data_IF_542566506862
#
_entry.id   IF_542566506862
#
_cell.length_a   1.000
_cell.length_b   1.000
_cell.length_c   1.000
_cell.angle_alpha   90.00
_cell.angle_beta   90.00
_cell.angle_gamma   90.00
#
_symmetry.space_group_name_H-M   'P 1'
#
loop_
_entity.id
_entity.type
_entity.pdbx_description
1 polymer ?
#
# COMPACT_ATOMS: atom_id res chain seq x y z
N UNK A 1 19.71 2.64 -4.86
CA UNK A 1 18.10 2.86 -4.52
C UNK A 1 18.06 3.32 -3.01
N UNK A 2 17.81 4.06 -2.85
CA UNK A 2 17.69 4.21 -1.31
C UNK A 2 16.69 3.65 -0.27
N UNK A 3 17.37 2.59 0.70
CA UNK A 3 16.30 2.49 1.65
C UNK A 3 15.92 2.69 2.25
N UNK A 4 15.12 3.24 2.15
CA UNK A 4 13.51 3.79 3.46
C UNK A 4 13.60 3.19 4.64
N UNK A 5 14.79 3.40 5.08
CA UNK A 5 14.99 2.86 6.89
C UNK A 5 12.96 3.47 7.27
N UNK A 6 12.13 2.19 7.31
CA UNK A 6 10.84 1.60 7.62
C UNK A 6 10.74 1.87 9.49
N UNK A 7 10.43 3.12 9.96
CA UNK A 7 10.54 3.19 11.45
C UNK A 7 8.99 2.90 12.24
N UNK A 8 8.67 2.22 13.06
CA UNK A 8 7.41 2.44 13.61
C UNK A 8 6.47 2.13 12.45
N UNK A 9 4.90 1.67 13.05
CA UNK A 9 4.13 1.20 12.23
C UNK A 9 3.57 -0.41 11.92
N UNK A 10 4.61 -1.54 13.38
CA UNK A 10 4.64 -2.52 13.59
C UNK A 10 2.88 -3.00 13.59
N UNK A 11 2.32 -2.81 14.32
CA UNK A 11 1.11 -2.60 14.83
C UNK A 11 -0.13 -2.55 13.57
N UNK A 12 0.14 -1.60 12.92
CA UNK A 12 -0.64 -1.37 11.30
C UNK A 12 0.08 -2.27 10.24
N UNK A 13 1.13 -2.88 10.08
CA UNK A 13 1.64 -4.06 9.43
C UNK A 13 1.02 -5.16 10.18
N UNK A 14 0.71 -5.64 11.53
CA UNK A 14 0.21 -7.12 12.14
C UNK A 14 -1.11 -6.77 11.33
N UNK A 15 -2.21 -5.32 11.50
CA UNK A 15 -3.43 -5.39 11.16
C UNK A 15 -3.59 -5.58 9.14
N UNK A 16 -2.50 -5.51 8.88
CA UNK A 16 -2.91 -5.48 7.26
C UNK A 16 -2.33 -7.11 7.07
N UNK A 17 -1.75 -7.52 7.72
CA UNK A 17 -1.12 -9.27 7.52
C UNK A 17 -2.36 -9.90 7.71
N UNK A 18 -2.92 -9.75 8.89
CA UNK A 18 -4.66 -10.10 9.23
C UNK A 18 -5.08 -9.87 8.31
N UNK A 19 -5.26 -9.21 7.78
CA UNK A 19 -6.29 -8.91 6.45
C UNK A 19 -5.81 -9.82 5.37
N UNK A 20 -4.73 -10.30 5.18
CA UNK A 20 -4.01 -10.85 4.14
C UNK A 20 -4.24 -11.77 4.46
N UNK A 21 -3.86 -12.72 5.61
CA UNK A 21 -4.51 -14.10 6.04
C UNK A 21 -5.84 -14.59 5.77
N UNK A 22 -6.86 -13.60 6.39
CA UNK A 22 -8.07 -13.88 5.98
C UNK A 22 -8.41 -13.99 3.96
N UNK A 23 -7.39 -12.39 3.21
CA UNK A 23 -7.65 -12.98 1.99
C UNK A 23 -7.20 -14.23 1.02
N UNK A 24 -6.08 -14.77 1.98
CA UNK A 24 -5.52 -16.09 1.64
C UNK A 24 -6.63 -17.27 1.81
N UNK A 25 -7.17 -17.04 3.12
CA UNK A 25 -8.30 -18.10 3.47
C UNK A 25 -9.59 -18.11 2.36
N UNK A 26 -9.58 -17.06 1.03
CA UNK A 26 -10.53 -16.93 0.60
C UNK A 26 -11.72 -16.30 1.06
N UNK A 27 -11.27 -15.38 2.01
CA UNK A 27 -12.21 -14.19 2.24
C UNK A 27 -11.95 -13.14 1.87
N UNK A 28 -11.86 -12.55 0.54
CA UNK A 28 -11.39 -11.10 0.09
C UNK A 28 -12.09 -9.82 0.77
N UNK A 29 -11.49 -8.99 1.37
CA UNK A 29 -11.60 -7.51 2.10
C UNK A 29 -10.87 -6.62 1.57
N UNK A 30 -12.21 -5.23 1.62
CA UNK A 30 -11.63 -4.37 1.53
C UNK A 30 -11.01 -3.13 2.98
N UNK A 31 -10.11 -2.75 2.81
CA UNK A 31 -9.36 -1.63 4.23
C UNK A 31 -9.10 -0.20 3.35
N UNK A 32 -9.41 0.21 4.54
CA UNK A 32 -9.07 1.89 4.03
C UNK A 32 -7.54 2.40 5.26
N UNK A 33 -6.66 2.56 4.44
CA UNK A 33 -5.54 3.46 5.51
C UNK A 33 -5.96 4.70 4.96
N UNK A 34 -6.49 5.35 6.35
CA UNK A 34 -6.61 6.70 6.73
C UNK A 34 -5.37 7.71 7.45
N UNK A 35 -5.62 8.76 7.44
CA UNK A 35 -4.51 9.64 8.33
C UNK A 35 -4.24 10.76 7.65
N UNK A 36 -3.40 11.46 7.96
CA UNK A 36 -3.49 12.83 7.61
C UNK A 36 -2.44 13.12 6.39
N UNK A 37 -2.27 14.37 6.07
CA UNK A 37 -1.36 14.70 4.98
C UNK A 37 0.27 14.31 4.90
N UNK A 38 0.85 13.70 4.65
CA UNK A 38 2.49 13.41 4.83
C UNK A 38 3.00 12.53 6.21
N UNK A 39 1.68 11.64 6.85
CA UNK A 39 1.51 10.57 7.77
C UNK A 39 2.07 8.99 7.39
N UNK A 40 2.85 8.78 6.20
CA UNK A 40 3.47 7.70 5.32
C UNK A 40 2.61 6.34 5.07
N UNK A 41 1.53 7.11 4.87
CA UNK A 41 0.34 5.81 3.97
C UNK A 41 0.84 5.05 3.17
N UNK A 42 1.65 6.08 2.23
CA UNK A 42 1.80 5.35 0.96
C UNK A 42 3.42 4.37 1.45
N UNK A 43 4.02 4.62 2.40
CA UNK A 43 4.95 4.37 2.53
C UNK A 43 4.30 2.86 3.37
N UNK A 44 3.57 2.53 4.27
CA UNK A 44 2.70 1.52 5.14
C UNK A 44 2.25 0.92 3.82
N UNK A 45 1.47 1.12 2.85
CA UNK A 45 0.95 0.18 1.59
C UNK A 45 2.20 -0.55 0.94
N UNK A 46 3.26 0.51 0.58
CA UNK A 46 4.25 0.01 -0.22
C UNK A 46 5.09 -1.50 0.59
N UNK A 47 5.46 -0.98 1.75
CA UNK A 47 6.32 -1.83 2.60
C UNK A 47 5.43 -3.01 3.15
N UNK A 48 4.48 -2.93 3.40
CA UNK A 48 3.19 -4.00 3.35
C UNK A 48 3.21 -5.33 2.29
N UNK A 49 3.04 -4.30 1.10
CA UNK A 49 3.25 -5.08 -0.13
C UNK A 49 4.84 -6.00 -0.51
N UNK A 50 5.50 -4.95 -0.34
CA UNK A 50 7.17 -5.46 -0.02
C UNK A 50 7.05 -7.07 0.58
N UNK A 51 6.72 -6.77 1.76
CA UNK A 51 7.16 -7.91 2.81
C UNK A 51 6.25 -9.22 2.75
N UNK A 52 5.33 -8.63 1.97
CA UNK A 52 3.45 -10.01 1.59
C UNK A 52 4.13 -10.50 0.12
N UNK A 53 4.97 -10.14 -0.56
CA UNK A 53 5.41 -10.63 -1.71
C UNK A 53 6.84 -11.45 -1.17
N UNK A 54 7.55 -11.07 -0.38
CA UNK A 54 8.70 -11.56 0.63
C UNK A 54 8.36 -12.98 1.37
N UNK A 55 6.55 -12.75 1.64
CA UNK A 55 6.45 -13.53 2.37
C UNK A 55 5.86 -15.06 1.50
N UNK A 56 4.64 -14.55 0.53
CA UNK A 56 4.51 -15.43 -0.47
C UNK A 56 4.71 -15.64 -1.62
N UNK A 57 5.19 -16.45 -1.91
CA UNK A 57 5.74 -16.03 -3.73
C UNK A 57 4.80 -16.22 -4.84
N UNK A 58 3.59 -16.64 -4.52
CA UNK A 58 2.62 -16.98 -5.31
C UNK A 58 1.65 -15.57 -5.26
N UNK A 59 2.15 -14.10 -4.39
CA UNK A 59 0.98 -13.42 -4.12
C UNK A 59 1.33 -12.00 -5.09
N UNK A 60 0.08 -11.70 -6.43
CA UNK A 60 0.33 -11.01 -6.96
C UNK A 60 0.41 -9.42 -6.59
N UNK A 61 0.57 -8.44 -6.36
CA UNK A 61 0.41 -7.37 -5.98
C UNK A 61 0.50 -6.23 -6.94
N UNK A 62 -1.19 -5.52 -7.21
CA UNK A 62 -0.69 -4.04 -8.23
C UNK A 62 -1.01 -2.92 -7.06
N UNK A 63 -0.65 -1.96 -7.33
CA UNK A 63 -0.51 -0.67 -7.15
C UNK A 63 -1.22 0.01 -8.28
N UNK A 64 -1.94 1.51 -7.67
CA UNK A 64 -2.47 2.74 -8.68
C UNK A 64 -2.25 3.81 -7.45
N UNK A 65 -2.33 5.03 -8.48
CA UNK A 65 -1.91 6.00 -7.54
C UNK A 65 -3.02 6.82 -8.34
N UNK A 66 -3.91 7.21 -7.22
CA UNK A 66 -4.77 8.00 -7.16
C UNK A 66 -4.11 9.87 -7.73
N UNK A 67 -4.11 9.98 -8.65
CA UNK A 67 -3.25 11.56 -9.14
C UNK A 67 -4.99 12.20 -9.96
N UNK A 68 -5.13 13.57 -9.05
CA UNK A 68 -6.07 14.46 -9.81
C UNK A 68 -5.96 15.06 -11.25
N UNK A 69 -4.40 14.79 -11.45
CA UNK A 69 -4.12 15.65 -12.83
C UNK A 69 -3.57 13.72 -13.37
N UNK A 70 -3.99 13.54 -14.71
CA UNK A 70 -3.90 12.20 -15.33
C UNK A 70 -2.84 12.24 -16.49
N UNK A 71 -2.67 13.79 -17.27
CA UNK A 71 -1.89 13.81 -18.40
C UNK A 71 -2.44 13.13 -19.71
N UNK A 72 -2.57 13.32 -21.21
CA UNK A 72 -2.11 14.39 -21.57
C UNK A 72 -3.13 15.20 -21.70
N UNK A 73 -3.68 16.57 -22.10
CA UNK A 73 -4.72 17.18 -22.41
C UNK A 73 -5.65 18.24 -20.83
N UNK A 74 -5.29 18.27 -20.23
CA UNK A 74 -5.58 18.39 -18.47
C UNK A 74 -6.42 20.14 -18.88
N UNK A 75 -7.49 20.40 -18.91
CA UNK A 75 -7.62 21.85 -19.00
C UNK A 75 -7.17 22.35 -18.04
N UNK A 76 -6.12 23.38 -18.55
CA UNK A 76 -5.48 24.74 -17.79
C UNK A 76 -4.32 23.81 -17.13
N UNK A 77 -3.88 23.03 -17.64
CA UNK A 77 -1.75 23.10 -17.28
C UNK A 77 -1.43 24.13 -18.63
N UNK A 78 -0.50 24.96 -18.23
CA UNK A 78 0.52 25.37 -19.21
C UNK A 78 1.38 24.54 -20.44
#
# INVERSE_FOLDING_TARGET
MAEQVFVARERELAQLNEFLDQALAGHGTVCFVTGEAGAGKTTLVTEFARRAQDAHFHLLVAFGDCNAQTGIGDPYLP
#
